data_IF_473394215118
#
_entry.id   IF_473394215118
#
_cell.length_a   1.000
_cell.length_b   1.000
_cell.length_c   1.000
_cell.angle_alpha   90.00
_cell.angle_beta   90.00
_cell.angle_gamma   90.00
#
_symmetry.space_group_name_H-M   'P 1'
#
loop_
_entity.id
_entity.type
_entity.pdbx_description
1 polymer ?
#
# COMPACT_ATOMS: atom_id res chain seq x y z
N UNK A 1 -0.60 9.50 12.78
CA UNK A 1 -1.44 9.50 11.70
C UNK A 1 -0.35 9.08 10.40
N UNK A 2 -0.84 8.58 9.33
CA UNK A 2 0.27 7.94 8.22
C UNK A 2 -0.34 9.40 7.11
N UNK A 3 0.99 9.76 6.70
CA UNK A 3 0.78 10.29 5.72
C UNK A 3 2.52 10.31 4.62
N UNK A 4 1.60 10.49 3.40
CA UNK A 4 2.83 10.25 2.20
C UNK A 4 2.44 11.94 2.16
N UNK A 5 3.72 12.52 1.80
CA UNK A 5 4.35 13.98 0.95
C UNK A 5 3.58 13.67 -0.21
N UNK A 6 3.17 14.65 -0.65
CA UNK A 6 3.11 15.06 -2.04
C UNK A 6 1.86 13.82 -2.92
N UNK A 7 1.30 12.89 -2.35
CA UNK A 7 0.25 12.24 -2.50
C UNK A 7 -1.09 12.47 -1.57
N UNK A 8 -2.05 11.47 -2.20
CA UNK A 8 -3.23 10.83 -1.65
C UNK A 8 -3.04 9.28 -0.81
N UNK A 9 -3.77 9.32 -0.23
CA UNK A 9 -3.41 8.25 0.71
C UNK A 9 -5.55 7.41 0.39
N UNK A 10 -5.20 6.32 -0.04
CA UNK A 10 -6.76 5.74 -0.10
C UNK A 10 -6.68 4.38 0.93
N UNK A 11 -7.27 3.73 0.69
CA UNK A 11 -7.18 2.55 1.54
C UNK A 11 -6.14 1.29 2.30
N UNK A 12 -6.04 1.47 3.67
CA UNK A 12 -4.94 0.77 4.08
C UNK A 12 -5.40 -0.15 4.54
N UNK A 13 -4.55 -1.58 4.61
CA UNK A 13 -4.38 -2.64 5.25
C UNK A 13 -3.24 -3.32 6.52
N UNK A 14 -3.53 -3.92 6.92
CA UNK A 14 -2.45 -3.96 7.96
C UNK A 14 -2.31 -5.52 8.01
N UNK A 15 -0.72 -5.69 8.26
CA UNK A 15 -0.46 -7.23 9.11
C UNK A 15 0.91 -6.70 10.22
N UNK A 16 0.93 -7.41 11.04
CA UNK A 16 1.60 -7.08 12.27
C UNK A 16 2.61 -8.65 12.18
N UNK A 17 3.72 -8.33 12.35
CA UNK A 17 4.89 -9.02 12.97
C UNK A 17 5.56 -8.92 13.86
N UNK A 18 5.16 -9.34 15.20
CA UNK A 18 5.74 -9.47 16.95
C UNK A 18 5.79 -7.93 16.25
N UNK A 19 6.25 -7.03 17.09
CA UNK A 19 6.43 -5.24 17.40
C UNK A 19 6.17 -4.42 16.37
N UNK A 20 6.27 -5.07 15.01
CA UNK A 20 6.25 -4.30 13.81
C UNK A 20 4.56 -4.56 13.23
N UNK A 21 3.85 -3.27 12.78
CA UNK A 21 3.24 -2.99 12.15
C UNK A 21 3.36 -2.54 10.56
N UNK A 22 3.11 -3.64 9.93
CA UNK A 22 3.43 -3.36 8.62
C UNK A 22 1.55 -2.61 7.91
N UNK A 23 1.90 -1.26 7.20
CA UNK A 23 0.36 -0.83 6.49
C UNK A 23 0.71 -0.95 5.32
N UNK A 24 -0.10 -1.57 4.16
CA UNK A 24 0.17 -1.28 2.75
C UNK A 24 -1.30 -0.43 2.74
N UNK A 25 -1.03 0.79 1.81
CA UNK A 25 -2.14 1.50 1.45
C UNK A 25 -1.92 1.72 -0.01
N UNK A 26 -3.00 2.02 -0.45
CA UNK A 26 -3.62 2.78 -1.92
C UNK A 26 -2.73 4.08 -1.99
N UNK A 27 -1.93 4.48 -3.19
CA UNK A 27 -1.30 6.41 -2.85
C UNK A 27 -1.00 6.52 -4.47
N UNK A 28 -1.52 7.83 -4.53
CA UNK A 28 -1.30 8.11 -6.01
C UNK A 28 -0.72 9.95 -5.97
N UNK A 29 0.12 10.57 -6.73
CA UNK A 29 0.25 11.77 -6.84
C UNK A 29 -1.01 12.46 -7.02
N UNK A 30 -0.70 13.96 -5.81
CA UNK A 30 -1.77 14.88 -5.18
C UNK A 30 -2.04 15.61 -7.02
N UNK A 31 -1.80 15.63 -7.95
CA UNK A 31 -1.18 16.34 -9.63
C UNK A 31 -2.07 15.11 -10.47
N UNK A 32 -2.41 13.75 -9.33
CA UNK A 32 -3.44 13.39 -10.61
C UNK A 32 -5.09 12.96 -10.20
N UNK A 33 -6.22 12.62 -10.66
CA UNK A 33 -7.56 12.68 -10.19
C UNK A 33 -7.37 11.40 -9.08
N UNK A 34 -7.89 11.56 -8.02
CA UNK A 34 -8.54 10.54 -6.90
C UNK A 34 -8.43 9.35 -7.61
N UNK A 35 -8.48 8.29 -7.43
CA UNK A 35 -8.92 6.85 -7.84
C UNK A 35 -8.49 6.74 -9.15
N UNK A 36 -7.81 6.98 -10.22
CA UNK A 36 -7.55 7.20 -11.07
C UNK A 36 -6.43 6.57 -11.32
N UNK A 37 -5.34 6.16 -10.29
CA UNK A 37 -4.31 5.74 -10.92
C UNK A 37 -3.72 5.72 -9.29
N UNK A 38 -4.18 4.53 -8.54
CA UNK A 38 -3.46 3.74 -7.52
C UNK A 38 -2.02 3.19 -7.96
N UNK A 39 -1.48 2.86 -7.00
CA UNK A 39 -0.47 2.35 -6.40
C UNK A 39 -0.09 1.72 -5.46
N UNK A 40 0.07 0.69 -5.19
CA UNK A 40 0.48 0.07 -3.31
C UNK A 40 1.84 0.62 -2.78
N UNK A 41 1.71 1.09 -1.65
CA UNK A 41 2.69 1.47 -0.80
C UNK A 41 3.36 1.02 0.29
N UNK A 42 4.21 0.68 1.19
CA UNK A 42 4.25 0.13 2.51
C UNK A 42 5.43 1.15 3.35
N UNK A 43 4.55 1.07 4.30
CA UNK A 43 5.42 1.76 6.04
C UNK A 43 4.71 0.96 7.21
N UNK A 44 5.49 0.84 7.90
CA UNK A 44 6.38 0.55 9.17
C UNK A 44 5.86 1.00 10.69
N UNK A 45 5.44 1.02 11.64
CA UNK A 45 5.11 1.52 12.88
C UNK A 45 5.29 0.79 14.28
N UNK A 46 5.72 0.74 14.76
CA UNK A 46 5.71 0.32 16.46
C UNK A 46 3.91 0.79 17.24
N UNK A 47 3.80 1.29 16.81
CA UNK A 47 2.52 2.55 17.54
C UNK A 47 1.76 3.42 16.90
N UNK A 48 1.12 3.12 15.54
CA UNK A 48 0.71 3.45 14.99
C UNK A 48 0.91 4.83 14.74
N UNK A 49 0.87 5.89 15.08
CA UNK A 49 1.41 6.88 15.09
C UNK A 49 2.53 7.84 14.03
N UNK A 50 3.65 7.38 14.74
CA UNK A 50 4.81 7.18 13.75
C UNK A 50 5.69 6.16 12.78
N UNK A 51 5.62 7.14 11.45
CA UNK A 51 5.75 5.71 10.59
C UNK A 51 6.56 5.92 10.08
N UNK A 52 7.63 4.97 9.63
CA UNK A 52 8.26 5.07 8.33
C UNK A 52 7.93 4.54 6.91
N UNK A 53 8.38 5.35 6.26
CA UNK A 53 7.76 5.18 4.76
C UNK A 53 8.80 4.09 3.68
N UNK A 54 8.42 3.29 3.36
CA UNK A 54 9.31 2.59 2.28
C UNK A 54 8.99 2.62 1.19
N UNK A 55 8.03 3.67 0.88
CA UNK A 55 7.22 4.18 -0.67
C UNK A 55 6.77 2.74 -1.63
N UNK A 56 6.43 3.32 -2.55
CA UNK A 56 5.59 2.23 -3.74
C UNK A 56 6.19 0.63 -3.47
N UNK A 57 5.65 -0.39 -3.46
CA UNK A 57 5.83 -1.65 -3.77
C UNK A 57 5.47 -2.27 -4.78
N UNK A 58 4.67 -2.20 -5.02
CA UNK A 58 3.71 -2.03 -6.56
C UNK A 58 3.02 -1.24 -6.96
N UNK A 59 3.19 -1.14 -8.30
CA UNK A 59 2.77 -0.06 -9.85
C UNK A 59 1.58 -0.73 -9.95
N UNK A 60 0.55 0.39 -10.37
CA UNK A 60 -0.30 -0.32 -11.53
C UNK A 60 0.25 -1.24 -12.41
N UNK A 61 -0.33 -2.24 -12.94
CA UNK A 61 0.43 -3.28 -14.38
C UNK A 61 0.34 -2.32 -15.77
N UNK A 62 1.00 -2.70 -16.54
CA UNK A 62 0.60 -2.18 -18.14
C UNK A 62 -0.92 -2.29 -18.54
N UNK A 63 -1.24 -1.40 -19.26
CA UNK A 63 -2.84 -0.98 -19.70
C UNK A 63 -3.51 -2.54 -19.70
N UNK A 64 -3.17 -3.44 -20.53
CA UNK A 64 -3.44 -4.68 -20.98
C UNK A 64 -3.95 -5.80 -19.87
N UNK A 65 -3.14 -5.39 -18.84
CA UNK A 65 -2.81 -6.73 -17.68
C UNK A 65 -3.94 -6.32 -16.73
N UNK A 66 -4.68 -7.42 -15.64
CA UNK A 66 -5.65 -7.30 -14.76
C UNK A 66 -6.04 -6.04 -13.59
N UNK A 67 -4.76 -5.70 -13.64
CA UNK A 67 -4.24 -4.39 -12.55
C UNK A 67 -3.93 -3.29 -13.26
N UNK A 68 -3.99 -3.29 -14.95
CA UNK A 68 -3.39 -2.13 -15.82
C UNK A 68 -4.24 -0.70 -15.20
N UNK A 69 -5.65 -0.52 -14.91
CA UNK A 69 -6.13 0.39 -14.59
C UNK A 69 -5.53 1.36 -13.10
N UNK A 70 -6.04 0.17 -12.47
CA UNK A 70 -5.13 0.03 -10.71
C UNK A 70 -4.77 -0.98 -9.73
N UNK A 71 -4.55 -1.14 -9.13
CA UNK A 71 -4.75 -1.98 -7.91
C UNK A 71 -5.99 -1.58 -7.33
N UNK A 72 -6.15 -2.36 -6.48
CA UNK A 72 -6.98 -2.16 -5.55
C UNK A 72 -6.78 -2.49 -3.89
N UNK A 73 -7.53 -2.48 -2.83
CA UNK A 73 -7.33 -2.78 -1.50
C UNK A 73 -7.54 -4.19 -1.90
N UNK A 74 -6.75 -4.68 -0.38
CA UNK A 74 -6.54 -6.76 -0.04
C UNK A 74 -6.13 -6.69 0.56
N UNK A 75 -4.98 -7.92 0.86
CA UNK A 75 -4.73 -8.28 2.16
C UNK A 75 -3.31 -9.04 2.02
N UNK A 76 -2.84 -8.78 3.21
CA UNK A 76 -1.24 -9.75 3.66
C UNK A 76 -1.51 -11.31 4.09
N UNK A 77 -1.17 -12.27 3.47
CA UNK A 77 -1.61 -13.66 3.65
C UNK A 77 0.21 -14.24 4.07
N UNK A 78 0.21 -14.40 5.19
CA UNK A 78 1.17 -15.68 5.76
C UNK A 78 0.82 -16.96 5.89
N UNK A 79 1.72 -17.30 4.12
CA UNK A 79 1.13 -19.39 4.88
C UNK A 79 3.15 -19.82 4.79
N UNK A 80 3.36 -20.66 5.90
CA UNK A 80 4.72 -21.08 6.31
C UNK A 80 5.22 -19.46 5.99
N UNK A 81 6.55 -19.83 5.58
CA UNK A 81 7.67 -18.58 5.62
C UNK A 81 7.50 -17.67 4.25
N UNK A 82 6.14 -17.62 4.03
CA UNK A 82 5.71 -17.21 2.48
C UNK A 82 4.98 -15.87 3.08
N UNK A 83 5.16 -14.80 2.68
CA UNK A 83 4.00 -13.41 2.57
C UNK A 83 3.47 -13.52 0.90
N UNK A 84 2.40 -13.26 0.99
CA UNK A 84 1.39 -13.08 -0.29
C UNK A 84 0.66 -11.75 -0.11
N UNK A 85 0.61 -10.83 -1.17
CA UNK A 85 0.30 -9.47 -1.34
C UNK A 85 -1.04 -9.97 -2.28
N UNK A 86 -2.37 -10.54 -1.95
CA UNK A 86 -3.46 -9.96 -2.27
C UNK A 86 -4.08 -8.49 -2.63
N UNK A 87 -4.35 -8.02 -3.76
CA UNK A 87 -4.85 -6.75 -4.42
C UNK A 87 -5.52 -6.89 -5.38
#
# INVERSE_FOLDING_TARGET
MLIHPGNYIGDTWYYVDNDTIHCFYLTCPNTIERHTSWDIAHATSANLTDWTLHGVILRKGEPDAYDGRCPATGSVIRFKDRYWLAY
#
